data_IF_183924579747
#
_entry.id   IF_183924579747
#
_cell.length_a   1.000
_cell.length_b   1.000
_cell.length_c   1.000
_cell.angle_alpha   90.00
_cell.angle_beta   90.00
_cell.angle_gamma   90.00
#
_symmetry.space_group_name_H-M   'P 1'
#
loop_
_entity.id
_entity.type
_entity.pdbx_description
1 polymer ?
#
# COMPACT_ATOMS: atom_id res chain seq x y z
N UNK A 1 10.99 -12.58 -2.74
CA UNK A 1 10.53 -13.34 -4.17
C UNK A 1 8.81 -12.78 -3.81
N UNK A 2 8.62 -11.46 -4.43
CA UNK A 2 7.19 -11.21 -5.08
C UNK A 2 6.29 -12.71 -6.17
N UNK A 3 5.58 -12.59 -5.83
CA UNK A 3 4.38 -13.30 -6.76
C UNK A 3 3.74 -12.65 -7.66
N UNK A 4 3.82 -11.70 -7.66
CA UNK A 4 2.94 -10.29 -9.22
C UNK A 4 4.17 -9.71 -10.11
N UNK A 5 5.82 -10.08 -9.47
CA UNK A 5 6.28 -9.12 -10.37
C UNK A 5 6.59 -9.54 -11.64
N UNK A 6 7.33 -10.87 -12.16
CA UNK A 6 7.01 -11.36 -13.23
C UNK A 6 5.90 -10.88 -14.40
N UNK A 7 4.62 -10.87 -13.94
CA UNK A 7 3.45 -10.37 -14.55
C UNK A 7 3.04 -9.04 -14.70
N UNK A 8 3.54 -8.27 -13.78
CA UNK A 8 3.55 -6.63 -14.22
C UNK A 8 4.57 -6.19 -15.82
N UNK A 9 5.68 -6.67 -15.07
CA UNK A 9 6.70 -6.10 -16.31
C UNK A 9 6.20 -6.76 -17.63
N UNK A 10 5.69 -7.79 -17.60
CA UNK A 10 4.99 -8.09 -19.57
C UNK A 10 4.29 -7.19 -19.71
N UNK A 11 3.07 -6.99 -18.38
CA UNK A 11 2.25 -6.05 -19.08
C UNK A 11 2.37 -4.82 -18.98
N UNK A 12 3.42 -4.29 -18.38
CA UNK A 12 4.21 -2.50 -18.63
C UNK A 12 4.61 -2.80 -20.07
N UNK A 13 5.97 -3.41 -20.10
CA UNK A 13 6.52 -3.46 -21.82
C UNK A 13 5.32 -3.65 -22.95
N UNK A 14 3.89 -4.86 -22.42
CA UNK A 14 3.42 -4.65 -23.64
C UNK A 14 2.23 -3.16 -23.43
N UNK A 15 2.30 -2.48 -22.42
CA UNK A 15 1.29 -1.29 -22.44
C UNK A 15 2.56 -0.19 -23.12
N UNK A 16 3.72 -0.21 -22.39
CA UNK A 16 4.51 0.86 -23.13
C UNK A 16 4.61 0.80 -24.92
N UNK A 17 4.97 -0.74 -25.31
CA UNK A 17 4.68 -0.47 -27.11
C UNK A 17 3.32 -0.47 -27.45
N UNK A 18 2.43 -0.89 -26.96
CA UNK A 18 0.79 -0.87 -27.79
C UNK A 18 0.49 0.80 -27.39
N UNK A 19 0.81 1.62 -26.33
CA UNK A 19 0.01 2.56 -26.17
C UNK A 19 0.99 3.77 -25.99
N UNK A 20 1.95 3.45 -26.21
CA UNK A 20 3.41 4.67 -26.23
C UNK A 20 4.49 5.03 -27.58
N UNK A 21 4.46 3.99 -28.06
CA UNK A 21 5.30 3.64 -29.44
C UNK A 21 4.17 3.30 -30.62
N UNK A 22 3.28 2.58 -30.57
CA UNK A 22 2.77 1.95 -31.89
C UNK A 22 1.31 3.08 -31.81
N UNK A 23 0.51 3.57 -30.45
CA UNK A 23 -0.13 4.71 -30.09
C UNK A 23 -1.69 3.79 -30.32
N UNK A 24 -1.73 2.41 -30.39
CA UNK A 24 -3.29 1.61 -30.69
C UNK A 24 -4.06 2.37 -30.06
N UNK A 25 -5.14 2.39 -29.91
CA UNK A 25 -6.64 2.64 -29.63
C UNK A 25 -6.86 1.82 -28.42
N UNK A 26 -6.79 0.67 -28.72
CA UNK A 26 -6.89 -1.17 -27.79
C UNK A 26 -5.27 -1.28 -27.66
N UNK A 27 -5.40 -1.29 -26.22
CA UNK A 27 -3.72 -1.38 -25.86
C UNK A 27 -4.12 -2.17 -24.28
N UNK A 28 -3.11 -2.91 -23.86
CA UNK A 28 -3.00 -3.41 -22.49
C UNK A 28 -2.85 -2.55 -21.55
N UNK A 29 -3.47 -2.26 -20.69
CA UNK A 29 -3.12 -1.24 -19.35
C UNK A 29 -2.24 -1.75 -18.18
N UNK A 30 -1.44 -0.86 -18.23
CA UNK A 30 -0.40 -0.89 -17.00
C UNK A 30 -0.88 0.06 -16.10
N UNK A 31 -1.06 0.03 -14.57
CA UNK A 31 -1.31 0.64 -13.70
C UNK A 31 -0.32 1.78 -12.80
N UNK A 32 0.87 0.87 -13.12
CA UNK A 32 1.82 1.50 -12.91
C UNK A 32 2.51 2.55 -13.72
N UNK A 33 2.03 2.75 -14.90
CA UNK A 33 2.45 3.55 -15.72
C UNK A 33 2.79 5.37 -15.66
N UNK A 34 3.84 5.56 -15.20
CA UNK A 34 4.15 7.21 -15.22
C UNK A 34 3.46 8.18 -15.89
N UNK A 35 3.60 7.78 -17.27
CA UNK A 35 2.84 8.75 -18.42
C UNK A 35 1.45 8.51 -18.13
N UNK A 36 1.10 7.69 -18.35
CA UNK A 36 -0.86 7.48 -18.48
C UNK A 36 -0.95 8.33 -16.71
N UNK A 37 -0.14 8.04 -15.75
CA UNK A 37 -0.83 8.44 -14.54
C UNK A 37 0.23 9.08 -13.75
N UNK A 38 0.42 10.27 -14.39
CA UNK A 38 1.89 11.67 -14.10
C UNK A 38 0.97 11.96 -12.80
N UNK A 39 1.87 12.56 -11.56
CA UNK A 39 1.23 13.35 -10.50
C UNK A 39 1.47 14.72 -10.72
N UNK A 40 1.80 14.96 -11.67
CA UNK A 40 2.19 16.89 -11.94
C UNK A 40 1.01 17.52 -12.06
N UNK A 41 -0.35 16.67 -12.06
CA UNK A 41 -1.86 17.52 -11.71
C UNK A 41 -2.04 17.23 -10.46
N UNK A 42 -1.84 16.91 -9.85
CA UNK A 42 -2.08 16.73 -8.09
C UNK A 42 -0.97 16.90 -6.83
N UNK A 43 -1.36 18.33 -6.15
CA UNK A 43 -0.96 18.01 -4.63
C UNK A 43 -0.76 16.53 -3.87
N UNK A 44 0.53 16.39 -4.13
CA UNK A 44 0.89 15.63 -3.12
C UNK A 44 0.84 16.00 -1.48
N UNK A 45 0.22 15.49 -0.68
CA UNK A 45 0.15 15.76 0.95
C UNK A 45 1.17 15.12 1.59
N UNK A 46 1.81 16.15 2.48
CA UNK A 46 2.67 15.68 4.02
C UNK A 46 2.73 14.11 4.00
N UNK A 47 1.74 13.50 4.75
CA UNK A 47 1.43 12.25 5.15
C UNK A 47 1.85 11.45 4.13
N UNK A 48 1.81 11.56 2.61
CA UNK A 48 1.88 10.69 1.57
C UNK A 48 3.43 10.74 1.26
N UNK A 49 4.22 11.13 1.26
CA UNK A 49 5.59 11.61 1.40
C UNK A 49 6.29 11.12 2.03
N UNK A 50 6.07 11.18 3.66
CA UNK A 50 6.48 10.24 4.69
C UNK A 50 5.74 8.93 5.08
N UNK A 51 4.64 8.75 4.84
CA UNK A 51 4.42 6.93 3.91
C UNK A 51 5.04 6.45 3.35
N UNK A 52 5.81 7.32 2.00
CA UNK A 52 6.54 6.84 0.66
C UNK A 52 7.89 6.85 1.07
N UNK A 53 8.69 7.42 2.15
CA UNK A 53 9.64 7.44 2.75
C UNK A 53 10.29 6.45 3.75
N UNK A 54 9.31 6.04 4.43
CA UNK A 54 8.96 4.88 5.67
C UNK A 54 9.40 3.43 4.74
N UNK A 55 7.61 3.96 3.43
CA UNK A 55 7.81 2.44 2.97
C UNK A 55 8.89 2.08 1.85
N UNK A 56 9.68 2.79 1.34
CA UNK A 56 10.65 2.92 0.17
C UNK A 56 11.57 2.12 1.23
N UNK A 57 11.96 2.15 2.71
CA UNK A 57 12.62 1.63 3.02
C UNK A 57 12.88 0.26 3.95
N UNK A 58 11.44 0.06 3.80
CA UNK A 58 10.86 -1.59 3.97
C UNK A 58 11.32 -2.45 2.64
N UNK A 59 10.14 -1.54 1.99
CA UNK A 59 10.63 -2.11 0.69
C UNK A 59 11.15 -1.21 -0.40
N UNK A 60 12.73 -1.72 -0.33
CA UNK A 60 13.56 -1.12 -1.16
C UNK A 60 13.59 -0.81 -2.51
N UNK A 61 12.82 -2.02 -3.66
CA UNK A 61 12.88 -1.84 -5.00
C UNK A 61 11.66 -1.54 -5.08
N UNK A 62 10.71 -0.98 -4.09
CA UNK A 62 9.79 0.37 -4.58
C UNK A 62 10.05 1.75 -5.00
N UNK A 63 10.52 2.31 -6.11
CA UNK A 63 11.17 2.91 -6.42
C UNK A 63 10.49 4.17 -7.26
N UNK A 64 8.82 4.44 -8.02
CA UNK A 64 7.87 4.93 -7.81
C UNK A 64 6.95 5.08 -7.45
N UNK A 65 5.95 6.10 -7.14
CA UNK A 65 4.27 5.96 -7.24
C UNK A 65 3.77 6.72 -8.15
N UNK A 66 2.65 6.92 -8.25
CA UNK A 66 1.80 7.86 -9.45
C UNK A 66 0.48 7.67 -8.97
N UNK A 67 -0.71 8.75 -9.63
CA UNK A 67 -1.62 9.32 -9.19
C UNK A 67 -2.50 8.23 -8.60
N UNK A 68 -2.56 7.12 -9.17
CA UNK A 68 -3.23 5.50 -9.03
C UNK A 68 -2.60 5.15 -7.50
N UNK A 69 -1.27 5.41 -7.03
CA UNK A 69 -0.97 4.67 -5.74
C UNK A 69 -1.63 5.92 -4.64
N UNK A 70 -1.41 7.27 -5.12
CA UNK A 70 -1.58 8.21 -4.18
C UNK A 70 -3.35 7.95 -3.97
N UNK A 71 -4.09 7.98 -4.68
CA UNK A 71 -5.76 8.26 -4.65
C UNK A 71 -6.05 6.50 -4.12
N UNK A 72 -5.73 5.59 -4.34
CA UNK A 72 -6.54 4.15 -4.15
C UNK A 72 -5.82 3.95 -2.48
N UNK A 73 -4.18 4.75 -2.23
CA UNK A 73 -4.00 4.57 -0.79
C UNK A 73 -4.84 6.00 0.45
N UNK A 74 -5.18 6.61 -0.71
CA UNK A 74 -6.13 7.65 0.33
C UNK A 74 -7.32 6.92 0.20
N UNK A 75 -8.25 6.41 -0.77
CA UNK A 75 -9.24 5.80 -0.77
C UNK A 75 -9.85 4.73 0.63
N UNK A 76 -7.88 4.01 0.59
CA UNK A 76 -8.04 2.96 1.71
C UNK A 76 -8.06 3.19 3.13
N UNK A 77 -7.19 4.37 2.99
CA UNK A 77 -7.25 5.34 4.57
C UNK A 77 -8.42 5.54 4.62
N UNK A 78 -9.25 6.45 3.89
CA UNK A 78 -10.74 6.92 4.42
C UNK A 78 -11.18 5.80 4.22
N UNK A 79 -11.26 4.71 3.86
CA UNK A 79 -12.61 4.04 3.75
C UNK A 79 -12.08 2.77 5.62
N UNK A 80 -11.25 2.56 5.72
CA UNK A 80 -10.61 1.43 7.08
C UNK A 80 -10.52 2.24 8.01
N UNK A 81 -10.62 3.84 8.12
CA UNK A 81 -10.64 4.72 9.12
C UNK A 81 -11.59 4.51 10.01
N UNK A 82 -11.74 4.33 11.59
CA UNK A 82 -12.56 4.34 12.28
C UNK A 82 -13.09 5.06 13.02
N UNK A 83 -14.78 5.26 12.93
CA UNK A 83 -14.56 6.42 14.16
C UNK A 83 -15.36 6.14 15.58
N UNK A 84 -14.62 6.27 16.41
CA UNK A 84 -14.86 6.56 18.19
C UNK A 84 -13.45 5.86 18.47
N UNK A 85 -13.60 4.95 19.99
CA UNK A 85 -12.77 4.99 20.93
C UNK A 85 -12.16 3.32 20.51
N UNK A 86 -12.73 2.59 19.58
CA UNK A 86 -12.23 1.51 19.09
C UNK A 86 -10.77 1.81 17.83
N UNK A 87 -9.50 1.87 18.01
CA UNK A 87 -8.62 2.09 16.97
C UNK A 87 -8.95 1.01 15.74
N UNK A 88 -9.18 -0.18 16.71
CA UNK A 88 -9.27 -1.57 15.90
C UNK A 88 -10.73 -2.57 16.84
N UNK A 89 -11.07 -3.14 15.75
CA UNK A 89 -12.85 -3.47 16.07
C UNK A 89 -12.54 -4.98 16.55
N UNK A 90 -12.19 -5.11 17.49
CA UNK A 90 -11.37 -6.24 18.60
C UNK A 90 -11.69 -7.56 18.10
N UNK A 91 -11.72 -8.68 17.65
CA UNK A 91 -11.72 -9.58 16.97
C UNK A 91 -12.84 -10.63 17.75
N UNK A 92 -13.98 -10.00 18.85
CA UNK A 92 -14.27 -10.42 20.36
C UNK A 92 -15.61 -10.06 20.22
N UNK A 93 -15.54 -9.23 19.05
CA UNK A 93 -17.41 -8.54 19.01
C UNK A 93 -17.76 -8.17 17.84
N UNK A 94 -18.20 -9.25 17.28
CA UNK A 94 -19.19 -8.68 16.08
C UNK A 94 -18.65 -8.55 14.45
N UNK A 95 -18.19 -9.39 13.88
CA UNK A 95 -17.98 -9.02 12.47
C UNK A 95 -19.66 -8.83 11.73
N UNK A 96 -20.15 -8.20 11.70
CA UNK A 96 -21.06 -7.67 11.04
C UNK A 96 -20.63 -7.26 9.83
N UNK A 97 -21.87 -7.51 9.06
CA UNK A 97 -21.45 -7.93 7.48
C UNK A 97 -21.01 -6.60 6.57
N UNK A 98 -21.22 -5.29 7.30
CA UNK A 98 -20.83 -4.00 7.32
C UNK A 98 -18.90 -4.02 6.78
N UNK A 99 -18.87 -4.74 7.82
CA UNK A 99 -17.19 -4.98 8.18
C UNK A 99 -16.53 -5.88 7.50
N UNK A 100 -17.38 -7.08 7.13
CA UNK A 100 -16.82 -7.70 6.14
C UNK A 100 -16.64 -7.32 4.65
N UNK A 101 -17.42 -6.35 4.64
CA UNK A 101 -17.78 -5.49 3.19
C UNK A 101 -16.62 -4.50 2.64
N UNK A 102 -16.18 -4.04 3.92
CA UNK A 102 -15.50 -2.70 4.04
C UNK A 102 -14.20 -3.36 4.02
N UNK A 103 -13.30 -4.81 4.61
CA UNK A 103 -12.48 -5.07 4.37
C UNK A 103 -12.18 -6.00 3.20
N UNK A 104 -12.97 -6.52 2.59
CA UNK A 104 -13.13 -6.63 1.50
C UNK A 104 -12.75 -5.39 0.29
N UNK A 105 -13.56 -4.57 0.42
CA UNK A 105 -12.94 -3.22 -0.54
C UNK A 105 -11.88 -3.08 -0.62
N UNK A 106 -11.35 -2.84 1.04
CA UNK A 106 -9.89 -2.34 1.57
C UNK A 106 -8.62 -3.34 0.69
N UNK A 107 -8.87 -4.31 0.57
CA UNK A 107 -7.94 -5.44 0.41
C UNK A 107 -8.33 -4.77 -1.65
N UNK A 108 -9.01 -4.72 -2.49
CA UNK A 108 -9.32 -4.13 -3.78
C UNK A 108 -8.31 -2.86 -3.98
N UNK A 109 -8.76 -1.87 -2.97
CA UNK A 109 -7.69 -0.62 -3.09
C UNK A 109 -6.28 -1.11 -2.93
N UNK A 110 -5.69 -1.76 -1.57
CA UNK A 110 -4.67 -2.51 -1.62
C UNK A 110 -3.97 -3.20 -2.94
N UNK A 111 -4.79 -3.76 -3.65
CA UNK A 111 -4.12 -4.65 -4.65
C UNK A 111 -4.17 -3.43 -5.82
N UNK A 112 -4.93 -2.54 -5.84
CA UNK A 112 -4.47 -1.50 -6.82
C UNK A 112 -3.63 -0.72 -6.46
N UNK A 113 -2.87 -0.12 -5.25
CA UNK A 113 -1.64 0.54 -4.66
C UNK A 113 -0.41 -0.21 -4.72
N UNK A 114 -0.82 -1.97 -4.64
CA UNK A 114 0.59 -2.52 -4.87
C UNK A 114 0.94 -2.38 -6.50
N UNK A 115 -0.22 -2.75 -7.47
CA UNK A 115 0.35 -2.95 -8.78
C UNK A 115 0.58 -1.71 -9.79
N UNK A 116 0.37 -0.34 -8.71
CA UNK A 116 0.52 0.75 -9.33
C UNK A 116 1.90 1.38 -9.04
N UNK A 117 2.43 0.80 -8.30
CA UNK A 117 4.22 1.02 -7.95
C UNK A 117 5.25 0.59 -8.85
N UNK A 118 6.29 1.34 -9.31
CA UNK A 118 6.90 1.32 -9.99
C UNK A 118 8.50 0.23 -9.10
N UNK A 119 8.36 -0.42 -10.01
CA UNK A 119 9.35 -1.55 -8.93
C UNK A 119 10.42 -1.65 -9.71
N UNK A 120 11.92 -1.41 -9.57
CA UNK A 120 13.00 -1.50 -10.13
C UNK A 120 13.50 -2.99 -10.18
N UNK A 121 13.26 -3.78 -9.31
CA UNK A 121 13.48 -5.00 -9.32
C UNK A 121 12.19 -5.98 -8.91
N UNK A 122 12.41 -7.63 -8.78
CA UNK A 122 11.37 -8.57 -7.92
C UNK A 122 11.74 -7.97 -6.43
N UNK A 123 10.82 -7.64 -5.94
CA UNK A 123 10.85 -7.29 -4.31
C UNK A 123 11.31 -8.69 -3.30
N UNK A 124 11.97 -8.71 -2.16
CA UNK A 124 12.04 -9.67 -1.49
C UNK A 124 10.62 -10.11 -1.07
N UNK A 125 9.94 -9.19 -1.07
CA UNK A 125 8.51 -9.27 -0.03
C UNK A 125 7.36 -9.87 -1.23
N UNK A 126 6.44 -11.21 -1.08
CA UNK A 126 5.33 -11.58 -1.46
C UNK A 126 4.38 -10.26 -1.89
N UNK A 127 3.11 -10.23 -2.08
CA UNK A 127 2.03 -9.30 -2.28
C UNK A 127 1.42 -9.34 -1.24
N UNK A 128 1.21 -10.04 -0.33
CA UNK A 128 0.56 -10.32 0.63
C UNK A 128 1.69 -9.28 2.16
N UNK A 129 2.89 -9.74 1.91
CA UNK A 129 3.72 -8.96 2.82
C UNK A 129 3.89 -7.21 2.64
N UNK A 130 3.86 -7.14 1.04
CA UNK A 130 3.99 -5.52 1.08
C UNK A 130 2.48 -5.05 1.60
N UNK A 131 1.46 -5.70 1.68
CA UNK A 131 0.27 -5.50 1.81
C UNK A 131 -0.16 -5.19 3.78
N UNK A 132 0.74 -6.04 4.06
CA UNK A 132 0.67 -6.38 5.40
C UNK A 132 1.82 -5.24 6.08
N UNK A 133 2.45 -4.48 5.32
CA UNK A 133 3.53 -3.32 5.21
C UNK A 133 2.51 -2.33 5.41
N UNK A 134 1.92 -2.15 4.41
CA UNK A 134 1.52 -1.16 3.91
C UNK A 134 -0.05 -0.89 4.98
N UNK A 135 -0.39 -1.96 5.58
CA UNK A 135 -1.69 -1.62 6.64
C UNK A 135 -0.80 -1.52 7.89
N UNK A 136 0.02 -2.22 8.29
CA UNK A 136 0.67 -1.59 9.63
C UNK A 136 0.87 0.01 9.59
N UNK A 137 1.76 0.76 8.72
CA UNK A 137 1.69 2.19 8.52
C UNK A 137 0.33 2.35 8.63
N UNK A 138 -0.33 2.69 7.99
CA UNK A 138 -1.51 3.15 7.76
C UNK A 138 -1.79 2.55 9.30
N UNK A 139 -2.64 2.03 9.91
CA UNK A 139 -2.75 1.91 10.95
C UNK A 139 -2.63 2.21 12.20
N UNK A 140 -0.66 1.94 12.40
CA UNK A 140 -0.57 2.48 13.76
C UNK A 140 0.34 3.39 13.73
N UNK A 141 1.00 4.20 12.61
CA UNK A 141 2.02 5.46 12.36
C UNK A 141 1.58 6.51 11.50
N UNK A 142 -0.08 6.74 10.75
CA UNK A 142 -0.40 7.88 10.18
C UNK A 142 -1.06 8.78 10.98
N UNK A 143 -1.57 8.73 12.06
CA UNK A 143 -2.24 9.32 12.70
C UNK A 143 -1.88 9.83 14.14
N UNK A 144 -2.27 10.77 14.79
CA UNK A 144 -1.54 11.89 15.65
C UNK A 144 -2.58 11.78 17.06
N UNK A 145 -2.98 12.05 17.88
CA UNK A 145 -3.43 11.85 19.59
C UNK A 145 -4.73 12.83 19.14
N UNK A 146 -4.67 13.92 17.95
CA UNK A 146 -5.88 14.04 17.58
C UNK A 146 -6.56 13.92 16.18
N UNK A 147 -6.15 12.64 16.08
CA UNK A 147 -6.35 11.87 14.37
C UNK A 147 -6.47 12.71 13.17
N UNK A 148 -4.93 13.95 13.23
CA UNK A 148 -4.76 14.68 11.81
C UNK A 148 -4.12 13.14 10.79
N UNK A 149 -3.85 13.34 9.66
CA UNK A 149 -3.28 12.40 9.10
C UNK A 149 -1.62 13.06 8.89
N UNK A 150 -0.45 12.34 9.62
CA UNK A 150 0.71 12.96 10.03
C UNK A 150 1.81 11.74 10.06
N UNK A 151 2.70 11.01 9.79
CA UNK A 151 3.79 10.54 9.98
C UNK A 151 5.14 11.00 10.60
N UNK A 152 5.47 10.55 11.88
CA UNK A 152 6.84 10.86 11.96
C UNK A 152 7.77 9.52 11.71
N UNK A 153 8.11 9.89 10.08
CA UNK A 153 8.96 9.28 9.33
C UNK A 153 10.25 8.33 10.50
N UNK A 154 11.02 9.09 11.35
CA UNK A 154 12.22 8.06 12.00
C UNK A 154 11.39 7.67 13.03
N UNK A 155 10.20 7.57 14.21
CA UNK A 155 9.93 6.59 14.65
C UNK A 155 9.29 5.28 13.94
N UNK A 156 8.78 5.79 13.50
CA UNK A 156 7.73 4.55 12.32
C UNK A 156 9.15 3.76 11.75
N UNK A 157 10.16 4.25 11.00
CA UNK A 157 11.68 3.18 10.53
C UNK A 157 11.84 2.78 11.70
N UNK A 158 12.57 2.96 13.19
CA UNK A 158 12.74 2.79 13.77
C UNK A 158 12.16 1.23 14.42
N UNK A 159 10.64 1.89 14.37
CA UNK A 159 10.10 0.64 15.14
C UNK A 159 9.52 -1.05 13.69
N UNK A 160 9.15 -0.19 12.35
CA UNK A 160 9.09 -1.51 11.58
C UNK A 160 10.52 -2.37 11.16
N UNK A 161 11.51 -1.49 11.31
CA UNK A 161 12.89 -1.92 10.77
C UNK A 161 13.49 -2.75 12.52
N UNK A 162 13.03 -2.16 13.59
CA UNK A 162 13.08 -2.94 14.92
C UNK A 162 12.56 -4.10 14.80
N UNK A 163 10.92 -4.56 13.91
CA UNK A 163 10.44 -5.19 14.34
C UNK A 163 10.82 -6.78 13.41
N UNK A 164 11.57 -7.26 14.44
CA UNK A 164 12.02 -8.72 14.10
C UNK A 164 10.58 -9.79 13.63
N UNK A 165 9.68 -9.74 13.93
CA UNK A 165 8.64 -10.53 13.06
C UNK A 165 8.37 -10.23 11.51
N UNK A 166 8.11 -8.85 11.91
CA UNK A 166 7.94 -8.61 10.37
C UNK A 166 9.40 -8.56 9.39
N UNK A 167 10.56 -8.62 9.83
CA UNK A 167 11.78 -8.99 9.15
C UNK A 167 11.48 -10.72 8.87
N UNK A 168 11.06 -11.71 9.65
CA UNK A 168 10.81 -12.91 9.77
C UNK A 168 9.94 -13.54 9.43
N UNK A 169 9.08 -12.78 8.99
CA UNK A 169 7.46 -13.20 9.65
C UNK A 169 6.58 -12.53 8.13
N UNK A 170 6.94 -11.23 7.19
CA UNK A 170 6.56 -10.16 7.02
C UNK A 170 5.94 -10.63 5.29
N UNK A 171 6.30 -12.10 5.17
CA UNK A 171 5.90 -12.60 3.83
C UNK A 171 4.16 -13.90 4.13
N UNK A 172 4.15 -13.52 5.41
CA UNK A 172 3.11 -14.51 6.48
C UNK A 172 1.77 -13.96 6.81
N UNK A 173 2.53 -12.72 7.96
CA UNK A 173 1.37 -12.33 8.72
C UNK A 173 -0.04 -11.91 8.62
N UNK A 174 -1.32 -12.44 9.41
CA UNK A 174 -2.23 -12.09 8.98
C UNK A 174 -2.93 -10.96 9.18
N UNK A 175 -3.85 -10.28 9.52
CA UNK A 175 -4.78 -9.81 9.93
C UNK A 175 -4.89 -9.30 11.56
N UNK A 176 -5.68 -10.61 11.95
CA UNK A 176 -5.50 -11.28 12.89
C UNK A 176 -4.63 -10.87 13.92
N UNK A 177 -2.92 -11.53 13.54
CA UNK A 177 -2.09 -11.49 13.87
C UNK A 177 -0.71 -9.77 14.09
N UNK A 178 -1.30 -9.50 12.78
CA UNK A 178 -1.13 -7.44 13.17
C UNK A 178 -1.76 -7.24 14.49
N UNK A 179 -3.20 -7.34 14.69
CA UNK A 179 -3.68 -7.10 15.75
C UNK A 179 -2.86 -7.30 17.25
N UNK A 180 -2.45 -8.57 17.38
CA UNK A 180 -2.16 -9.18 18.19
C UNK A 180 -0.74 -8.24 18.72
N UNK A 181 0.16 -8.44 17.50
CA UNK A 181 1.40 -7.60 17.82
C UNK A 181 1.67 -6.63 17.52
N UNK A 182 1.23 -5.67 17.49
CA UNK A 182 1.22 -4.50 17.37
C UNK A 182 0.25 -3.39 18.03
N UNK A 183 -0.84 -4.51 18.83
CA UNK A 183 -1.43 -3.40 19.97
C UNK A 183 -0.94 -3.30 21.27
#
# INVERSE_FOLDING_TARGET
MSDIYEVLEVIKEKHWKEKHMENKEEYQRDPSCLKCYNTDEIKIDEWFEGFWKVFQKVILEAMSYNRNTYAKLLEYIVLTRKSGKERYPSSKKKRDKEFEKIMKEGEKLLDVVIISIGYSNKPDFKREGIKSVIKIICEHYMFDEEDNLIINQRRTEENLLGNKELIKWGNIITDNELDIRFS
#
